data_IF_420163127744
#
_entry.id   IF_420163127744
#
_cell.length_a   1.000
_cell.length_b   1.000
_cell.length_c   1.000
_cell.angle_alpha   90.00
_cell.angle_beta   90.00
_cell.angle_gamma   90.00
#
_symmetry.space_group_name_H-M   'P 1'
#
loop_
_entity.id
_entity.type
_entity.pdbx_description
1 polymer ?
#
# COMPACT_ATOMS: atom_id res chain seq x y z
N UNK A 1 -10.75 -3.44 -3.56
CA UNK A 1 -9.92 -5.21 -4.34
C UNK A 1 -8.35 -4.82 -4.03
N UNK A 2 -7.66 -4.90 -3.40
CA UNK A 2 -6.37 -4.80 -2.93
C UNK A 2 -5.55 -5.60 -3.64
N UNK A 3 -4.23 -5.57 -3.84
CA UNK A 3 -3.28 -6.85 -3.59
C UNK A 3 -3.69 -8.12 -2.79
N UNK A 4 -3.92 -7.78 -1.56
CA UNK A 4 -4.41 -8.80 -0.67
C UNK A 4 -5.69 -9.29 -0.86
N UNK A 5 -6.99 -8.47 -1.40
CA UNK A 5 -8.14 -9.46 -1.40
C UNK A 5 -7.98 -10.30 -2.72
N UNK A 6 -7.01 -9.98 -4.03
CA UNK A 6 -7.22 -10.69 -4.97
C UNK A 6 -6.08 -11.72 -5.48
N UNK A 7 -5.19 -12.08 -3.91
CA UNK A 7 -4.22 -13.14 -4.12
C UNK A 7 -3.49 -11.99 -4.73
N UNK A 8 -2.20 -12.03 -4.33
CA UNK A 8 -0.74 -11.45 -4.74
C UNK A 8 -0.48 -11.24 -6.33
N UNK A 9 -1.41 -10.70 -6.80
CA UNK A 9 -0.87 -10.75 -8.65
C UNK A 9 0.21 -10.16 -9.02
N UNK A 10 0.90 -10.54 -10.11
CA UNK A 10 2.42 -9.80 -10.05
C UNK A 10 3.27 -9.50 -8.75
N UNK A 11 3.45 -10.49 -8.24
CA UNK A 11 4.13 -10.23 -6.93
C UNK A 11 5.58 -10.44 -7.04
N UNK A 12 6.64 -9.58 -6.52
CA UNK A 12 7.90 -9.81 -6.45
C UNK A 12 8.75 -9.53 -5.15
N UNK A 13 9.75 -10.84 -4.64
CA UNK A 13 10.07 -10.56 -3.68
C UNK A 13 11.82 -10.94 -3.73
N UNK A 14 12.59 -9.85 -3.24
CA UNK A 14 13.54 -9.03 -3.14
C UNK A 14 14.58 -9.99 -2.16
N UNK A 15 15.32 -10.60 -2.48
CA UNK A 15 16.41 -11.15 -0.77
C UNK A 15 18.01 -10.31 -0.81
N UNK A 16 17.85 -8.91 -0.45
CA UNK A 16 19.53 -8.74 -0.95
C UNK A 16 20.16 -9.85 -0.47
N UNK A 17 21.22 -10.21 -1.03
CA UNK A 17 22.65 -11.41 -0.75
C UNK A 17 23.48 -9.92 -0.96
N UNK A 18 23.88 -9.16 -1.44
CA UNK A 18 25.46 -8.29 -1.63
C UNK A 18 24.49 -6.51 -2.09
N UNK A 19 25.16 -5.41 -1.66
CA UNK A 19 25.15 -4.70 -2.77
C UNK A 19 24.17 -4.36 -3.99
N UNK A 20 25.20 -4.96 -4.44
CA UNK A 20 24.95 -5.67 -6.37
C UNK A 20 23.96 -6.99 -6.66
N UNK A 21 23.57 -7.61 -5.74
CA UNK A 21 23.08 -8.42 -5.89
C UNK A 21 21.44 -9.07 -5.36
N UNK A 22 20.61 -9.84 -6.04
CA UNK A 22 19.31 -10.09 -5.44
C UNK A 22 18.69 -11.39 -5.49
N UNK A 23 18.51 -12.51 -4.41
CA UNK A 23 17.78 -13.14 -5.52
C UNK A 23 16.45 -12.76 -5.50
N UNK A 24 15.71 -13.01 -6.86
CA UNK A 24 14.62 -12.68 -7.04
C UNK A 24 13.33 -13.88 -7.44
N UNK A 25 12.36 -13.39 -6.72
CA UNK A 25 11.52 -14.66 -7.06
C UNK A 25 10.00 -13.81 -7.00
N UNK A 26 9.32 -13.96 -8.36
CA UNK A 26 8.18 -13.64 -8.65
C UNK A 26 7.31 -14.57 -9.39
N UNK A 27 6.06 -13.65 -9.29
CA UNK A 27 5.00 -14.92 -10.33
C UNK A 27 4.62 -13.28 -10.88
N UNK A 28 4.50 -13.78 -12.30
CA UNK A 28 3.67 -12.55 -13.31
C UNK A 28 4.72 -11.39 -13.88
N UNK A 29 4.31 -10.62 -13.92
CA UNK A 29 5.66 -9.24 -14.48
C UNK A 29 6.64 -9.29 -13.31
N UNK A 30 7.64 -8.55 -14.23
CA UNK A 30 9.00 -8.26 -13.40
C UNK A 30 9.79 -7.12 -14.74
N UNK A 31 10.47 -6.17 -13.90
CA UNK A 31 11.67 -5.27 -14.73
C UNK A 31 12.12 -6.43 -15.91
N UNK A 32 12.06 -5.52 -16.92
CA UNK A 32 12.78 -6.69 -18.00
C UNK A 32 14.13 -6.86 -17.65
N UNK A 33 15.00 -5.90 -16.96
CA UNK A 33 16.16 -6.49 -16.68
C UNK A 33 16.77 -7.56 -15.27
N UNK A 34 15.40 -7.75 -14.87
CA UNK A 34 15.92 -9.08 -14.11
C UNK A 34 15.38 -10.32 -14.87
N UNK A 35 16.20 -11.25 -14.92
CA UNK A 35 15.95 -12.18 -16.25
C UNK A 35 16.41 -13.97 -15.09
N UNK A 36 15.36 -14.74 -15.61
CA UNK A 36 15.45 -15.81 -15.64
C UNK A 36 16.60 -16.89 -15.10
N UNK A 37 17.32 -17.23 -13.94
CA UNK A 37 18.21 -18.23 -13.61
C UNK A 37 19.51 -17.41 -14.69
N UNK A 38 20.27 -16.37 -14.14
CA UNK A 38 20.99 -15.15 -14.67
C UNK A 38 21.50 -14.26 -13.58
N UNK A 39 22.77 -14.35 -13.52
CA UNK A 39 23.20 -13.07 -12.87
C UNK A 39 23.03 -11.97 -13.62
N UNK A 40 22.38 -10.61 -12.81
CA UNK A 40 22.12 -9.36 -13.27
C UNK A 40 23.09 -8.77 -12.50
N UNK A 41 24.12 -7.66 -13.54
CA UNK A 41 25.13 -6.76 -12.90
C UNK A 41 23.18 -5.73 -12.76
N UNK A 42 22.96 -4.99 -11.74
CA UNK A 42 22.09 -4.12 -11.57
C UNK A 42 23.52 -2.42 -12.08
N UNK A 43 22.65 -1.71 -12.73
CA UNK A 43 23.26 -0.27 -12.72
C UNK A 43 22.82 0.47 -11.25
N UNK A 44 24.00 1.53 -11.51
CA UNK A 44 23.25 2.45 -10.08
C UNK A 44 21.32 2.84 -10.24
N UNK A 45 21.36 3.41 -11.23
CA UNK A 45 19.70 3.49 -11.14
C UNK A 45 18.44 2.39 -10.60
N UNK A 46 19.31 1.03 -11.35
CA UNK A 46 18.37 -0.25 -11.17
C UNK A 46 18.13 -0.44 -10.01
N UNK A 47 19.51 -0.44 -9.07
CA UNK A 47 19.98 -0.73 -7.59
C UNK A 47 19.10 0.52 -6.94
N UNK A 48 19.25 1.30 -6.41
CA UNK A 48 18.31 3.08 -6.56
C UNK A 48 16.70 2.28 -6.48
N UNK A 49 16.22 1.97 -7.80
CA UNK A 49 14.59 1.65 -7.75
C UNK A 49 14.19 0.49 -7.18
N UNK A 50 15.28 -0.95 -7.30
CA UNK A 50 14.68 -1.74 -6.13
C UNK A 50 15.14 -1.47 -4.43
N UNK A 51 16.04 -0.82 -4.39
CA UNK A 51 15.93 -0.51 -2.36
C UNK A 51 14.75 1.06 -2.38
N UNK A 52 14.42 1.35 -3.39
CA UNK A 52 13.35 2.40 -2.87
C UNK A 52 12.09 1.52 -2.91
N UNK A 53 11.65 0.84 -3.55
CA UNK A 53 10.79 0.08 -3.37
C UNK A 53 10.56 -0.97 -2.09
N UNK A 54 11.91 -1.78 -2.00
CA UNK A 54 12.27 -2.31 -0.80
C UNK A 54 11.93 -1.37 0.36
N UNK A 55 12.09 -0.05 0.50
CA UNK A 55 12.15 0.98 2.09
C UNK A 55 10.67 1.21 1.72
N UNK A 56 9.97 1.09 0.56
CA UNK A 56 8.55 1.95 0.74
C UNK A 56 7.74 0.86 1.41
N UNK A 57 8.18 -0.85 1.20
CA UNK A 57 7.44 -2.10 1.68
C UNK A 57 7.94 -2.11 2.91
N UNK A 58 8.93 -1.64 3.23
CA UNK A 58 9.19 -2.03 4.76
C UNK A 58 8.42 -1.37 6.10
N UNK A 59 8.16 -2.80 6.88
CA UNK A 59 7.73 -2.33 8.03
C UNK A 59 8.83 -1.72 9.30
N UNK A 60 10.21 -1.33 9.08
CA UNK A 60 10.99 -1.30 10.16
C UNK A 60 11.99 -0.21 9.45
N UNK A 61 11.96 0.28 10.54
CA UNK A 61 13.06 1.66 9.90
C UNK A 61 14.23 1.21 9.65
N UNK A 62 14.47 1.64 8.14
CA UNK A 62 15.61 1.08 7.21
C UNK A 62 16.75 1.96 7.06
N UNK A 63 17.53 1.28 7.13
CA UNK A 63 18.95 2.19 6.88
C UNK A 63 19.51 2.33 5.20
N UNK A 64 19.87 3.04 5.05
CA UNK A 64 20.39 3.09 3.44
C UNK A 64 21.31 3.56 3.21
N UNK A 65 22.69 3.25 2.38
CA UNK A 65 23.98 3.91 2.25
C UNK A 65 24.25 5.08 1.51
N UNK A 66 22.58 4.94 0.14
CA UNK A 66 22.63 6.29 -0.53
C UNK A 66 21.46 7.02 0.27
N UNK A 67 21.29 8.41 -0.07
CA UNK A 67 20.83 9.41 0.91
C UNK A 67 19.26 9.69 -0.54
N UNK A 68 19.45 9.27 -1.77
CA UNK A 68 18.77 9.33 -2.67
C UNK A 68 17.08 8.51 -2.35
N UNK A 69 17.27 7.19 -2.31
CA UNK A 69 16.11 6.01 -1.60
C UNK A 69 15.50 6.93 -0.30
N UNK A 70 16.24 7.48 0.51
CA UNK A 70 15.78 7.79 1.61
C UNK A 70 14.80 8.89 1.67
N UNK A 71 15.40 9.77 0.55
CA UNK A 71 14.60 11.20 0.16
C UNK A 71 13.61 10.65 -0.40
N UNK A 72 13.11 9.68 -1.97
CA UNK A 72 12.53 9.28 -2.28
C UNK A 72 11.33 8.90 -1.42
N UNK A 73 11.77 7.97 -0.51
CA UNK A 73 10.63 7.78 0.71
C UNK A 73 10.52 8.58 1.52
N UNK A 74 10.87 9.49 1.78
CA UNK A 74 10.37 10.46 2.61
C UNK A 74 9.03 11.16 1.88
N UNK A 75 8.07 10.52 2.44
CA UNK A 75 6.96 10.76 2.30
C UNK A 75 6.57 12.28 1.94
N UNK A 76 7.17 12.95 1.43
CA UNK A 76 6.17 14.68 0.85
C UNK A 76 4.62 14.08 1.07
N UNK A 77 3.72 14.69 1.54
CA UNK A 77 2.88 13.84 2.17
C UNK A 77 1.89 13.56 0.68
N UNK A 78 0.92 12.88 1.27
CA UNK A 78 -0.44 12.58 1.06
C UNK A 78 -0.85 10.77 0.10
N UNK A 79 -1.90 10.23 0.98
CA UNK A 79 -2.13 9.52 0.59
C UNK A 79 -3.04 8.44 2.23
N UNK A 80 -4.66 8.47 1.35
CA UNK A 80 -5.18 7.71 2.68
C UNK A 80 -4.48 7.13 4.14
N UNK A 81 -5.05 7.94 5.63
CA UNK A 81 -4.96 7.67 6.55
C UNK A 81 -5.64 6.52 7.00
N UNK A 82 -5.15 5.77 6.64
CA UNK A 82 -5.75 4.19 7.01
C UNK A 82 -5.11 3.65 8.58
N UNK A 83 -5.48 3.28 9.19
CA UNK A 83 -5.10 3.01 10.65
C UNK A 83 -4.22 1.95 10.48
N UNK A 84 -2.87 2.37 10.26
CA UNK A 84 -1.56 1.22 10.33
C UNK A 84 -1.29 0.84 11.43
N UNK A 85 -1.58 1.08 12.53
CA UNK A 85 -2.06 0.35 13.66
C UNK A 85 -2.71 0.83 15.09
N UNK A 86 -3.07 -0.20 15.40
CA UNK A 86 -4.58 -0.76 16.52
C UNK A 86 -3.84 -0.97 17.66
N UNK A 87 -4.15 0.06 18.89
CA UNK A 87 -2.86 0.00 20.72
C UNK A 87 -4.96 -0.92 21.05
N UNK A 88 -4.78 -1.62 21.08
CA UNK A 88 -6.04 -2.21 22.01
C UNK A 88 -5.73 -2.84 23.78
N UNK A 89 -6.59 -2.57 24.69
CA UNK A 89 -6.81 -2.40 25.74
C UNK A 89 -7.50 -3.29 26.47
N UNK A 90 -6.84 -3.93 27.66
CA UNK A 90 -7.41 -5.04 28.29
C UNK A 90 -8.26 -4.94 29.05
N UNK A 91 -8.90 -5.39 29.75
CA UNK A 91 -9.69 -5.05 31.47
C UNK A 91 -8.46 -5.63 32.25
N UNK A 92 -7.88 -6.43 32.42
CA UNK A 92 -6.78 -7.06 32.94
C UNK A 92 -5.75 -5.76 33.20
N UNK A 93 -6.12 -4.79 32.16
CA UNK A 93 -4.21 -3.64 32.22
C UNK A 93 -3.60 -4.35 31.00
N UNK A 94 -3.38 -5.46 30.60
CA UNK A 94 -2.36 -5.54 29.52
C UNK A 94 -3.16 -4.79 27.65
N UNK A 95 -1.89 -4.40 27.49
CA UNK A 95 -1.95 -3.88 25.67
C UNK A 95 -1.47 -4.70 24.75
N UNK A 96 -2.38 -4.80 23.74
CA UNK A 96 -2.00 -5.30 22.66
C UNK A 96 -1.99 -4.19 21.25
N UNK A 97 -0.78 -4.22 20.69
CA UNK A 97 -0.27 -3.48 19.72
C UNK A 97 -0.34 -4.43 18.40
N UNK A 98 -1.29 -3.99 17.55
CA UNK A 98 -1.35 -5.12 15.51
C UNK A 98 -1.04 -3.49 15.07
N UNK A 99 -0.22 -4.21 13.97
CA UNK A 99 -0.40 -3.16 12.66
C UNK A 99 -0.67 -3.76 11.85
N UNK A 100 -1.23 -3.41 10.75
CA UNK A 100 -1.86 -3.19 9.39
C UNK A 100 0.04 -3.76 8.86
N UNK A 101 -0.40 -5.15 7.57
CA UNK A 101 0.43 -5.24 6.55
C UNK A 101 0.44 -4.04 6.09
N UNK A 102 1.82 -3.25 5.18
CA UNK A 102 1.53 -2.21 4.44
C UNK A 102 1.27 -2.97 2.73
N UNK A 103 1.04 -3.11 1.90
CA UNK A 103 0.07 -3.07 0.38
C UNK A 103 1.79 -3.17 -0.19
N UNK A 104 2.07 -3.79 -1.00
CA UNK A 104 3.61 -4.32 -1.54
C UNK A 104 3.07 -3.48 -2.71
N UNK A 105 3.74 -2.46 -3.21
CA UNK A 105 3.64 -1.51 -4.54
C UNK A 105 4.64 -1.43 -4.98
N UNK A 106 5.39 -1.94 -5.96
CA UNK A 106 6.40 -2.10 -6.54
C UNK A 106 6.49 -1.36 -7.80
N UNK A 107 5.16 -1.38 -8.72
CA UNK A 107 5.13 -0.36 -10.05
C UNK A 107 4.51 0.80 -9.45
N UNK A 108 5.02 1.71 -10.67
CA UNK A 108 4.57 3.28 -10.06
C UNK A 108 3.21 3.58 -10.80
N UNK A 109 2.88 2.18 -11.37
CA UNK A 109 1.57 2.40 -12.01
C UNK A 109 0.20 2.13 -10.81
N UNK A 110 0.61 1.23 -10.28
CA UNK A 110 0.05 1.08 -8.83
C UNK A 110 -0.24 2.02 -7.58
N UNK A 111 0.67 2.30 -7.46
CA UNK A 111 1.25 3.62 -6.35
C UNK A 111 0.27 5.25 -6.96
N UNK A 112 0.01 5.19 -8.07
CA UNK A 112 -0.79 6.05 -8.90
C UNK A 112 -2.56 5.50 -8.30
N UNK A 113 -2.43 4.69 -8.51
CA UNK A 113 -4.61 4.44 -7.93
C UNK A 113 -4.16 3.99 -6.66
N UNK A 114 -2.98 3.80 -5.32
CA UNK A 114 -3.20 3.84 -4.26
C UNK A 114 -3.24 5.33 -3.34
N UNK A 115 -2.59 6.11 -4.30
CA UNK A 115 -2.52 7.28 -3.36
C UNK A 115 -3.54 8.54 -4.27
N UNK A 116 -3.83 8.42 -5.70
CA UNK A 116 -4.12 8.66 -6.28
C UNK A 116 -6.06 9.14 -6.56
N UNK A 117 -6.58 7.48 -6.19
CA UNK A 117 -8.18 7.33 -6.56
C UNK A 117 -8.90 8.40 -6.54
N UNK A 118 -8.49 8.72 -5.84
CA UNK A 118 -10.12 9.77 -5.16
C UNK A 118 -9.65 11.04 -5.53
N UNK A 119 -9.12 11.34 -5.71
CA UNK A 119 -8.78 12.55 -6.29
C UNK A 119 -9.26 12.18 -7.87
N UNK A 120 -8.88 10.99 -8.64
CA UNK A 120 -8.95 11.11 -9.90
C UNK A 120 -10.57 10.79 -10.28
N UNK A 121 -10.99 10.02 -9.00
CA UNK A 121 -12.51 9.36 -9.47
C UNK A 121 -13.46 10.89 -9.16
N UNK A 122 -12.83 11.49 -8.20
CA UNK A 122 -13.30 13.23 -8.25
C UNK A 122 -13.14 13.67 -9.81
N UNK A 123 -12.14 14.07 -10.12
CA UNK A 123 -11.99 14.60 -11.56
C UNK A 123 -12.69 13.72 -12.48
N UNK A 124 -13.47 12.16 -12.82
CA UNK A 124 -14.05 11.44 -13.25
C UNK A 124 -15.13 12.06 -13.10
N UNK A 125 -16.16 12.04 -12.01
CA UNK A 125 -17.39 12.59 -11.90
C UNK A 125 -17.31 14.10 -12.23
N UNK A 126 -16.70 15.07 -12.05
CA UNK A 126 -16.98 16.13 -12.19
C UNK A 126 -16.70 16.57 -13.71
N UNK A 127 -15.62 15.75 -14.17
CA UNK A 127 -15.29 15.93 -15.76
C UNK A 127 -16.03 15.37 -17.20
N UNK A 128 -16.29 14.20 -16.73
CA UNK A 128 -16.35 13.28 -17.40
C UNK A 128 -17.52 12.37 -17.65
N UNK A 129 -18.29 12.00 -16.05
CA UNK A 129 -19.36 11.23 -16.11
C UNK A 129 -20.73 12.08 -17.03
N UNK A 130 -20.93 11.47 -18.16
CA UNK A 130 -22.17 11.67 -18.66
C UNK A 130 -21.97 12.65 -19.72
N UNK A 131 -20.71 13.23 -19.76
CA UNK A 131 -19.84 13.97 -20.71
C UNK A 131 -18.75 13.65 -21.64
N UNK A 132 -18.44 12.98 -21.64
CA UNK A 132 -17.18 12.21 -22.22
C UNK A 132 -17.65 10.91 -22.79
N UNK A 133 -18.14 10.51 -24.13
CA UNK A 133 -18.14 8.97 -24.86
C UNK A 133 -16.81 8.22 -25.19
N UNK A 134 -16.84 7.62 -25.35
CA UNK A 134 -15.80 6.14 -25.36
C UNK A 134 -14.86 6.67 -26.58
N UNK A 135 -15.38 7.03 -27.59
CA UNK A 135 -14.94 7.44 -29.09
C UNK A 135 -14.39 8.93 -29.01
N UNK A 136 -14.95 9.93 -28.10
CA UNK A 136 -14.93 11.38 -28.05
C UNK A 136 -13.02 11.81 -27.80
N UNK A 137 -13.01 12.88 -27.93
CA UNK A 137 -11.31 13.28 -27.53
C UNK A 137 -11.23 13.25 -26.10
N UNK A 138 -10.18 12.76 -25.13
CA UNK A 138 -9.96 13.05 -24.15
C UNK A 138 -9.70 14.33 -23.23
N UNK A 139 -10.27 14.58 -22.15
CA UNK A 139 -10.61 16.09 -21.52
C UNK A 139 -8.65 16.56 -21.11
N UNK A 140 -8.05 15.71 -20.74
CA UNK A 140 -7.26 15.69 -20.00
C UNK A 140 -5.94 16.28 -21.10
N UNK A 141 -6.33 16.84 -22.50
CA UNK A 141 -5.26 17.15 -23.14
C UNK A 141 -4.55 16.97 -24.21
N UNK A 142 -4.32 14.94 -24.27
CA UNK A 142 -3.94 14.42 -24.77
C UNK A 142 -3.81 14.29 -26.29
N UNK A 143 -4.82 14.69 -26.78
CA UNK A 143 -5.58 14.53 -28.21
C UNK A 143 -6.24 13.02 -28.97
N UNK A 144 -5.60 12.47 -27.60
CA UNK A 144 -6.30 10.87 -28.07
C UNK A 144 -7.92 10.74 -27.43
N UNK A 145 -8.33 9.63 -28.56
CA UNK A 145 -9.53 9.17 -27.65
C UNK A 145 -10.19 8.89 -26.49
N UNK A 146 -10.77 8.92 -25.68
CA UNK A 146 -10.98 8.99 -24.54
C UNK A 146 -10.29 7.23 -24.36
N UNK A 147 -11.21 6.25 -24.85
CA UNK A 147 -10.99 4.94 -24.68
C UNK A 147 -9.46 4.33 -24.74
N UNK A 148 -8.52 5.30 -25.60
CA UNK A 148 -7.14 5.02 -25.87
C UNK A 148 -5.87 5.89 -24.65
N UNK A 149 -7.33 6.88 -23.56
CA UNK A 149 -6.10 7.53 -22.72
C UNK A 149 -6.96 7.53 -21.35
N UNK A 150 -7.85 7.65 -20.83
CA UNK A 150 -7.97 7.87 -19.20
C UNK A 150 -9.29 6.88 -18.79
N UNK A 151 -10.13 6.35 -19.91
CA UNK A 151 -11.09 5.72 -19.83
C UNK A 151 -10.54 4.67 -18.68
N UNK A 152 -9.52 3.82 -18.76
CA UNK A 152 -8.72 2.39 -18.27
C UNK A 152 -8.83 2.94 -16.81
N UNK A 153 -8.02 4.03 -16.66
CA UNK A 153 -7.95 4.70 -15.07
C UNK A 153 -8.99 4.74 -14.67
N UNK A 154 -10.08 5.80 -14.90
CA UNK A 154 -11.40 5.86 -14.38
C UNK A 154 -11.78 4.63 -14.18
N UNK A 155 -12.03 3.57 -15.50
CA UNK A 155 -12.52 2.38 -15.00
C UNK A 155 -12.16 1.68 -13.67
N UNK A 156 -11.05 1.51 -13.81
CA UNK A 156 -10.25 0.95 -12.35
C UNK A 156 -10.31 1.71 -10.88
N UNK A 157 -10.45 3.42 -11.13
CA UNK A 157 -10.73 3.83 -9.85
C UNK A 157 -12.38 3.73 -9.09
N UNK A 158 -13.44 4.07 -10.69
CA UNK A 158 -15.03 4.15 -10.22
C UNK A 158 -14.70 2.27 -9.23
N UNK A 159 -13.75 1.44 -9.92
CA UNK A 159 -14.01 -0.39 -9.48
C UNK A 159 -13.17 0.24 -8.03
N UNK A 160 -12.68 0.76 -7.62
CA UNK A 160 -12.06 0.82 -5.88
C UNK A 160 -12.82 1.32 -5.48
N UNK A 161 -13.21 2.48 -6.20
CA UNK A 161 -14.17 3.06 -5.28
C UNK A 161 -15.42 2.53 -4.53
N UNK A 162 -16.17 2.17 -5.86
CA UNK A 162 -17.53 1.01 -5.28
C UNK A 162 -17.15 0.23 -4.31
N UNK A 163 -16.14 -0.62 -4.43
CA UNK A 163 -15.46 -1.65 -3.61
C UNK A 163 -15.08 -1.15 -2.17
N UNK A 164 -14.98 -0.17 -2.13
CA UNK A 164 -14.68 0.96 -0.62
C UNK A 164 -16.10 1.29 0.31
N UNK A 165 -16.86 1.90 -1.04
CA UNK A 165 -18.11 2.43 -0.41
C UNK A 165 -19.42 1.46 -0.44
N UNK A 166 -19.44 0.65 -1.28
CA UNK A 166 -20.60 -0.40 -1.40
C UNK A 166 -20.54 -1.20 -0.17
N UNK A 167 -20.20 -1.11 0.73
CA UNK A 167 -20.58 -1.97 2.09
C UNK A 167 -21.83 -2.03 2.82
N UNK A 168 -23.07 -2.08 1.92
CA UNK A 168 -24.04 -2.97 2.20
C UNK A 168 -24.11 -4.01 1.69
N UNK A 169 -24.06 -5.23 3.02
CA UNK A 169 -23.83 -6.48 2.20
C UNK A 169 -23.13 -7.17 1.38
N UNK A 170 -21.34 -7.18 2.14
CA UNK A 170 -20.88 -8.99 2.08
C UNK A 170 -20.11 -8.02 3.91
N UNK A 171 -20.18 -9.18 4.21
CA UNK A 171 -19.44 -9.63 5.33
C UNK A 171 -18.06 -10.11 4.98
N UNK A 172 -17.22 -9.74 5.58
CA UNK A 172 -15.86 -10.24 5.13
C UNK A 172 -15.92 -11.88 5.22
N UNK A 173 -16.73 -12.28 4.77
CA UNK A 173 -16.45 -13.79 4.47
C UNK A 173 -15.27 -14.09 3.23
N UNK A 174 -14.21 -13.45 3.45
CA UNK A 174 -13.80 -14.33 2.49
C UNK A 174 -13.91 -15.78 2.21
N UNK A 175 -13.91 -16.44 1.24
CA UNK A 175 -14.93 -17.72 0.95
C UNK A 175 -14.36 -18.43 2.12
N UNK A 176 -14.47 -19.55 2.60
CA UNK A 176 -13.80 -20.64 3.54
C UNK A 176 -13.04 -21.21 2.99
N UNK A 177 -12.73 -21.64 1.92
CA UNK A 177 -11.78 -22.12 0.84
C UNK A 177 -10.58 -20.81 1.11
N UNK A 178 -10.14 -19.78 1.41
CA UNK A 178 -9.55 -19.32 1.41
C UNK A 178 -9.13 -18.83 3.07
N UNK A 179 -8.04 -19.16 3.42
CA UNK A 179 -7.22 -18.62 4.84
C UNK A 179 -6.87 -16.57 4.40
N UNK A 180 -7.73 -16.03 5.61
CA UNK A 180 -6.93 -14.73 5.85
C UNK A 180 -6.04 -14.71 7.05
N UNK A 181 -5.46 -13.97 6.19
CA UNK A 181 -4.03 -13.74 7.27
C UNK A 181 -4.18 -12.13 8.64
N UNK A 182 -4.14 -13.09 9.69
CA UNK A 182 -4.19 -12.13 10.92
C UNK A 182 -3.27 -10.96 10.51
N UNK A 183 -3.60 -9.92 11.36
CA UNK A 183 -2.73 -8.88 12.19
C UNK A 183 -1.42 -9.03 12.60
N UNK A 184 -0.65 -8.45 12.47
CA UNK A 184 0.98 -8.90 13.01
C UNK A 184 0.83 -8.30 14.71
N UNK A 185 0.75 -8.76 15.70
CA UNK A 185 0.87 -8.73 16.76
C UNK A 185 2.63 -8.05 16.73
N UNK A 186 2.72 -6.73 16.90
CA UNK A 186 3.91 -6.17 17.34
C UNK A 186 4.50 -6.29 19.22
N UNK A 187 3.13 -6.25 19.52
CA UNK A 187 3.67 -6.18 21.08
C UNK A 187 2.32 -6.99 22.02
N UNK A 188 2.69 -7.92 22.92
CA UNK A 188 1.46 -7.90 24.31
C UNK A 188 2.06 -8.11 25.38
N UNK A 189 1.39 -7.40 26.38
CA UNK A 189 2.10 -7.37 27.86
C UNK A 189 1.63 -6.19 28.75
N UNK A 190 1.80 -6.02 29.39
CA UNK A 190 1.95 -5.22 30.25
C UNK A 190 1.85 -3.60 29.28
N UNK A 191 1.37 -2.00 30.27
CA UNK A 191 1.62 -1.28 29.81
C UNK A 191 2.87 -0.72 29.99
N UNK A 192 3.69 -1.02 31.29
CA UNK A 192 5.04 -0.52 31.49
C UNK A 192 6.04 -0.86 30.42
N UNK A 193 5.78 -2.25 29.39
CA UNK A 193 6.82 -2.66 28.67
C UNK A 193 6.72 -1.77 27.20
N UNK A 194 5.61 -1.17 26.90
CA UNK A 194 5.22 -1.14 25.70
C UNK A 194 6.28 -0.25 24.77
N UNK A 195 7.20 -1.40 23.93
CA UNK A 195 8.51 -1.20 23.61
C UNK A 195 8.99 0.21 22.99
N UNK A 196 8.20 0.49 22.35
CA UNK A 196 8.58 1.96 21.74
C UNK A 196 8.03 3.44 22.03
N UNK A 197 8.98 4.41 22.40
CA UNK A 197 8.34 5.26 23.14
C UNK A 197 7.49 6.05 22.16
N UNK A 198 7.50 6.52 20.83
CA UNK A 198 6.58 6.71 20.06
C UNK A 198 5.04 5.83 20.49
N UNK A 199 5.02 5.08 20.47
CA UNK A 199 3.74 4.37 20.91
C UNK A 199 3.52 4.35 22.31
N UNK A 200 4.22 4.58 23.36
CA UNK A 200 3.83 5.01 24.66
C UNK A 200 2.96 6.25 24.37
N UNK A 201 3.68 7.31 23.78
CA UNK A 201 3.34 8.47 23.67
C UNK A 201 1.75 8.55 22.84
N UNK A 202 1.06 7.80 22.18
CA UNK A 202 0.15 7.24 21.75
C UNK A 202 -1.20 7.23 22.52
N UNK A 203 -0.53 5.92 23.23
CA UNK A 203 -0.97 5.20 24.38
C UNK A 203 -1.78 6.25 24.84
N UNK A 204 -0.71 7.03 25.81
CA UNK A 204 -0.85 8.12 26.63
C UNK A 204 -2.03 9.05 26.18
N UNK A 205 -1.98 9.34 24.59
CA UNK A 205 -2.81 10.96 24.36
C UNK A 205 -4.38 9.33 24.12
N UNK A 206 -4.43 8.31 23.85
CA UNK A 206 -5.66 7.58 24.06
C UNK A 206 -6.37 7.63 25.82
N UNK A 207 -5.26 7.35 26.20
CA UNK A 207 -6.12 7.33 27.88
C UNK A 207 -6.45 8.62 28.09
N UNK A 208 -5.73 10.25 27.63
CA UNK A 208 -6.11 11.42 28.28
C UNK A 208 -7.77 11.42 27.24
N UNK A 209 -7.61 11.29 26.54
CA UNK A 209 -9.41 11.30 25.52
C UNK A 209 -10.38 10.22 25.80
N UNK A 210 -10.13 9.90 26.95
CA UNK A 210 -11.17 8.87 27.38
C UNK A 210 -12.06 7.93 26.37
N UNK A 211 -11.33 6.96 25.88
CA UNK A 211 -12.20 5.70 25.53
C UNK A 211 -12.96 5.24 26.15
N UNK A 212 -14.02 5.08 26.25
CA UNK A 212 -15.05 4.73 26.63
C UNK A 212 -14.86 3.69 26.28
N UNK A 213 -15.65 2.35 26.95
CA UNK A 213 -15.63 1.26 26.79
C UNK A 213 -16.76 0.77 25.09
N UNK A 214 -16.00 0.81 24.05
CA UNK A 214 -16.30 -0.16 22.77
C UNK A 214 -18.11 -1.33 23.06
N UNK A 215 -18.89 -0.93 23.13
CA UNK A 215 -19.87 -1.60 23.30
C UNK A 215 -19.91 -2.41 22.25
#
# INVERSE_FOLDING_TARGET
MSNRQIGFKDTMILIPISSKFYLCFYHGDKPKYVKFKSYCFLTEEQTIEINVAILKNSYSKSVCMKEVPLKQNKSEGQGMKSPERNIMVYQGGDVSINTIKKEIEFYKSEEKFSKEYLSIFSEYRSLYEGKVKRNDLCLCGSEKKYKKCCLEIHERCISIYHEIHNQKNDRYSISPKYSVEREIEVFRGPQEEIPTSKDREIFELLKKENLGPMR
#
